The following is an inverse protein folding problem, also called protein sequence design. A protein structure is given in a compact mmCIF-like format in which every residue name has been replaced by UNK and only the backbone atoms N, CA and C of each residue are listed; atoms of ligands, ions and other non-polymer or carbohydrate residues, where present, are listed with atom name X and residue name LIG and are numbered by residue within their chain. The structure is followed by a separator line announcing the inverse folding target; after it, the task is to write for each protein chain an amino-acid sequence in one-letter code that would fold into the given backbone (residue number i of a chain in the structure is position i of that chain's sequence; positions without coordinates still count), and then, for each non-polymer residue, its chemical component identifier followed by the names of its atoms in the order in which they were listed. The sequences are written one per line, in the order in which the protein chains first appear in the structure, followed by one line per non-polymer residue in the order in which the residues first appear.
data_IF_981087011184
#
_entry.id   IF_981087011184
#
_cell.length_a   1.000
_cell.length_b   1.000
_cell.length_c   1.000
_cell.angle_alpha   90.00
_cell.angle_beta   90.00
_cell.angle_gamma   90.00
#
_symmetry.space_group_name_H-M   'P 1'
#
loop_
_entity.id
_entity.type
_entity.pdbx_description
1 polymer ?
#
# COMPACT_ATOMS: atom_id res chain seq x y z
N UNK A 1 -0.65 28.74 -5.32
CA UNK A 1 -0.35 27.41 -4.96
C UNK A 1 0.93 26.80 -4.39
N UNK A 2 2.18 27.23 -4.98
CA UNK A 2 3.42 26.90 -4.14
C UNK A 2 3.52 28.09 -3.46
N UNK A 3 3.13 29.14 -3.32
CA UNK A 3 3.62 30.10 -2.32
C UNK A 3 3.08 29.18 -0.80
N UNK A 4 1.94 28.89 -0.95
CA UNK A 4 0.46 28.73 0.06
C UNK A 4 1.59 27.44 0.49
N UNK A 5 1.85 26.65 0.13
CA UNK A 5 2.34 24.72 0.36
C UNK A 5 3.76 24.96 0.96
N UNK A 6 4.52 26.25 0.92
CA UNK A 6 5.61 26.72 1.34
C UNK A 6 5.41 27.60 2.58
N UNK A 7 4.67 28.28 2.66
CA UNK A 7 3.90 28.72 3.48
C UNK A 7 3.47 27.73 5.21
N UNK A 8 2.77 26.67 4.23
CA UNK A 8 2.17 25.93 4.97
C UNK A 8 3.56 24.52 6.07
N UNK A 9 4.21 24.78 5.13
CA UNK A 9 5.14 23.70 5.56
C UNK A 9 5.82 24.68 6.59
N UNK A 10 6.43 25.94 6.34
CA UNK A 10 7.36 26.94 7.29
C UNK A 10 6.05 26.82 8.71
N UNK A 11 4.81 27.17 8.67
CA UNK A 11 4.11 27.05 9.53
C UNK A 11 4.25 25.63 10.48
N UNK A 12 3.83 24.60 10.01
CA UNK A 12 4.16 23.14 10.88
C UNK A 12 5.33 22.85 11.09
N UNK A 13 6.85 23.31 10.87
CA UNK A 13 7.56 23.08 11.27
C UNK A 13 7.98 24.14 12.16
N UNK A 14 7.44 25.39 11.91
CA UNK A 14 7.76 26.69 13.40
C UNK A 14 6.56 26.28 14.40
N UNK A 15 5.48 25.88 14.25
CA UNK A 15 4.78 25.43 15.33
C UNK A 15 4.55 24.37 15.95
N UNK A 16 4.59 23.48 15.24
CA UNK A 16 4.57 21.80 16.07
C UNK A 16 5.77 21.09 16.02
N UNK A 17 7.13 21.60 15.53
CA UNK A 17 8.48 20.91 15.21
C UNK A 17 8.09 19.79 14.12
N UNK A 18 7.06 20.03 13.22
CA UNK A 18 6.78 18.67 12.08
C UNK A 18 7.18 19.13 10.93
N UNK A 19 7.97 18.78 9.78
CA UNK A 19 8.40 18.39 8.45
C UNK A 19 7.94 17.89 7.42
N UNK A 20 6.48 18.40 7.18
CA UNK A 20 5.79 17.21 6.53
C UNK A 20 6.20 16.67 4.91
N UNK A 21 7.71 17.27 4.88
CA UNK A 21 8.32 16.58 3.92
C UNK A 21 8.64 17.41 2.64
N UNK A 22 8.85 16.70 1.36
CA UNK A 22 8.40 17.65 0.08
C UNK A 22 7.12 17.26 -0.36
N UNK A 23 6.62 18.36 -1.08
CA UNK A 23 4.99 18.34 -1.80
C UNK A 23 5.15 17.98 -3.76
N UNK A 24 6.43 18.33 -3.81
CA UNK A 24 6.64 18.02 -5.46
C UNK A 24 8.11 17.72 -5.45
N UNK A 25 8.24 17.03 -6.18
CA UNK A 25 9.76 16.17 -7.34
C UNK A 25 10.62 15.29 -6.14
N UNK A 26 9.67 14.62 -5.58
CA UNK A 26 9.75 13.42 -5.04
C UNK A 26 9.63 12.11 -5.48
N UNK A 27 10.65 11.01 -5.02
CA UNK A 27 10.45 9.64 -5.64
C UNK A 27 9.65 8.83 -4.70
N UNK A 28 8.96 8.15 -4.60
CA UNK A 28 8.62 7.11 -3.52
C UNK A 28 9.32 5.46 -4.08
N UNK A 29 9.70 5.04 -2.98
CA UNK A 29 10.04 3.07 -3.34
C UNK A 29 9.49 2.46 -3.12
N UNK A 30 9.34 1.04 -3.79
CA UNK A 30 8.22 0.59 -4.23
C UNK A 30 9.26 -0.85 -3.89
N UNK A 31 10.02 -1.33 -2.97
CA UNK A 31 10.66 -2.27 -3.55
C UNK A 31 9.75 -3.68 -3.26
N UNK A 32 10.24 -4.72 -4.16
CA UNK A 32 9.55 -5.85 -4.20
C UNK A 32 10.31 -6.72 -4.04
N UNK A 33 10.55 -8.05 -3.51
CA UNK A 33 11.00 -9.59 -4.26
C UNK A 33 10.20 -10.62 -3.93
N UNK A 34 10.51 -11.37 -4.89
CA UNK A 34 9.96 -13.18 -5.44
C UNK A 34 10.58 -14.27 -5.05
N UNK A 35 10.56 -15.22 -4.28
CA UNK A 35 11.65 -15.93 -4.54
C UNK A 35 10.80 -17.49 -4.66
N UNK A 36 11.31 -17.92 -5.37
CA UNK A 36 10.23 -19.21 -5.36
C UNK A 36 11.23 -20.34 -5.87
N UNK A 37 11.01 -21.60 -5.30
CA UNK A 37 11.95 -22.65 -5.25
C UNK A 37 10.78 -23.97 -5.33
N UNK A 38 11.37 -25.11 -6.29
CA UNK A 38 10.45 -25.89 -6.77
C UNK A 38 11.46 -27.18 -6.96
N UNK A 39 11.12 -28.58 -6.19
CA UNK A 39 12.10 -29.90 -6.08
C UNK A 39 10.96 -30.81 -6.69
N UNK A 40 11.21 -31.73 -7.62
CA UNK A 40 10.71 -32.21 -8.34
C UNK A 40 11.61 -33.62 -8.16
N UNK A 41 11.08 -34.49 -7.23
CA UNK A 41 11.64 -36.12 -7.21
C UNK A 41 10.57 -36.98 -7.39
N UNK A 42 11.68 -38.50 -8.44
CA UNK A 42 11.37 -39.00 -8.83
C UNK A 42 11.62 -40.06 -8.10
N UNK A 43 11.08 -40.61 -6.78
CA UNK A 43 11.37 -41.68 -5.89
C UNK A 43 11.75 -42.90 -6.60
N UNK A 44 10.73 -43.36 -7.58
CA UNK A 44 10.80 -44.46 -8.16
C UNK A 44 10.01 -44.27 -9.69
N UNK A 45 9.60 -45.47 -10.71
CA UNK A 45 9.46 -45.52 -11.90
C UNK A 45 7.76 -45.13 -11.57
N UNK A 46 7.15 -45.57 -10.08
CA UNK A 46 5.67 -45.37 -10.02
C UNK A 46 5.41 -43.89 -8.74
N UNK A 47 6.37 -43.66 -8.39
CA UNK A 47 5.81 -42.51 -7.42
C UNK A 47 6.99 -41.38 -7.83
N UNK A 48 6.17 -40.24 -8.01
CA UNK A 48 6.57 -38.67 -8.46
C UNK A 48 6.10 -37.72 -7.21
N UNK A 49 7.12 -37.19 -6.57
CA UNK A 49 6.73 -36.32 -5.33
C UNK A 49 7.07 -34.70 -5.58
N UNK A 50 6.33 -33.99 -5.76
CA UNK A 50 6.99 -32.20 -6.05
C UNK A 50 6.57 -31.43 -4.60
N UNK A 51 7.49 -30.57 -4.09
CA UNK A 51 7.77 -29.71 -3.67
C UNK A 51 7.35 -28.08 -3.60
N UNK A 52 6.86 -26.93 -3.80
CA UNK A 52 7.18 -25.51 -4.55
C UNK A 52 7.00 -25.13 -2.82
N UNK A 53 8.31 -23.88 -3.02
CA UNK A 53 8.00 -22.78 -1.76
C UNK A 53 7.85 -21.65 -2.71
N UNK A 54 6.97 -20.70 -2.27
CA UNK A 54 7.18 -19.32 -2.78
C UNK A 54 6.79 -17.85 -2.18
N UNK A 55 7.83 -17.01 -1.67
CA UNK A 55 7.86 -15.87 -1.15
C UNK A 55 7.53 -14.19 -1.54
N UNK A 56 6.87 -14.05 -1.39
CA UNK A 56 6.71 -12.39 -1.75
C UNK A 56 6.99 -11.57 -0.90
N UNK A 57 7.44 -10.31 -0.80
CA UNK A 57 7.58 -9.09 -0.58
C UNK A 57 7.54 -8.35 -1.15
N UNK A 58 6.18 -7.47 -0.62
CA UNK A 58 6.21 -6.10 -1.75
C UNK A 58 5.68 -4.93 -0.09
N UNK A 59 6.70 -3.88 -0.61
CA UNK A 59 6.44 -2.83 0.09
C UNK A 59 5.57 -1.74 -1.00
N UNK A 60 4.30 -1.10 -0.94
CA UNK A 60 3.77 -0.45 -1.75
C UNK A 60 3.50 1.09 -1.01
N UNK A 61 4.27 2.07 -1.70
CA UNK A 61 3.80 3.37 -1.26
C UNK A 61 2.57 3.95 -1.53
N UNK A 62 1.20 4.46 -0.73
CA UNK A 62 -0.55 4.81 -1.23
C UNK A 62 0.02 6.42 -0.63
N UNK A 63 -0.38 7.40 -1.86
CA UNK A 63 -1.31 8.43 -1.45
C UNK A 63 -2.43 8.38 -0.20
N UNK A 64 -2.57 9.47 0.89
CA UNK A 64 -3.13 9.88 1.96
C UNK A 64 -4.68 9.53 0.91
N UNK A 65 -5.72 8.82 1.65
CA UNK A 65 -7.34 8.64 0.50
C UNK A 65 -7.72 10.34 0.67
N UNK A 66 -8.33 10.52 0.05
CA UNK A 66 -9.38 11.70 0.17
C UNK A 66 -10.87 10.94 0.54
N UNK A 67 -11.08 9.92 0.89
CA UNK A 67 -12.28 9.28 1.44
C UNK A 67 -12.41 9.56 3.35
N UNK A 68 -11.46 10.15 3.60
CA UNK A 68 -11.06 10.70 5.16
C UNK A 68 -11.38 12.34 4.79
N UNK A 69 -11.52 12.82 4.22
CA UNK A 69 -11.51 14.22 4.40
C UNK A 69 -13.05 14.21 4.52
N UNK A 70 -13.83 15.24 5.55
CA UNK A 70 -14.91 15.54 5.53
C UNK A 70 -15.16 16.19 4.59
N UNK A 71 -14.68 16.93 3.82
CA UNK A 71 -14.31 17.60 2.46
C UNK A 71 -14.94 16.74 1.51
N UNK A 72 -14.94 15.73 1.25
CA UNK A 72 -15.31 14.81 0.47
C UNK A 72 -16.40 15.77 -1.01
N UNK A 73 -17.11 15.98 -0.10
CA UNK A 73 -18.24 16.97 -0.68
C UNK A 73 -18.22 17.93 -0.75
N UNK A 74 -17.29 18.84 0.07
CA UNK A 74 -17.16 20.40 -0.69
C UNK A 74 -16.05 20.92 0.19
N UNK A 75 -15.14 21.10 -0.96
CA UNK A 75 -13.89 21.99 -0.75
C UNK A 75 -13.91 22.93 -1.07
N UNK A 76 -13.11 23.98 -0.65
CA UNK A 76 -13.01 25.54 -0.75
C UNK A 76 -12.11 25.54 -2.59
N UNK A 77 -12.95 25.38 -3.16
CA UNK A 77 -12.86 25.43 -4.74
C UNK A 77 -13.20 26.91 -5.36
N UNK A 78 -12.32 27.48 -6.21
CA UNK A 78 -12.44 28.89 -7.05
C UNK A 78 -13.35 28.32 -7.90
N UNK A 79 -14.70 28.73 -7.84
CA UNK A 79 -15.63 28.28 -9.05
C UNK A 79 -16.01 27.09 -8.52
N UNK A 80 -16.06 26.95 -7.21
CA UNK A 80 -17.78 25.84 -6.63
C UNK A 80 -18.84 26.28 -6.49
N UNK A 81 -20.12 26.26 -6.80
CA UNK A 81 -21.81 26.50 -6.86
C UNK A 81 -21.80 26.17 -5.19
N UNK A 82 -21.47 26.53 -4.53
CA UNK A 82 -21.47 26.27 -3.35
C UNK A 82 -22.25 27.59 -2.55
N UNK A 83 -23.25 28.09 -2.09
CA UNK A 83 -24.12 29.11 -1.53
C UNK A 83 -23.54 29.61 0.05
N UNK A 84 -22.28 28.52 0.81
CA UNK A 84 -21.86 28.70 2.01
C UNK A 84 -20.48 29.73 1.54
N UNK A 85 -21.16 30.87 2.72
CA UNK A 85 -19.81 32.26 2.34
C UNK A 85 -19.17 32.07 3.81
N UNK A 86 -18.14 31.79 3.85
CA UNK A 86 -17.27 31.75 5.32
C UNK A 86 -16.34 33.19 5.11
N UNK A 87 -16.27 34.05 6.02
CA UNK A 87 -15.14 35.13 6.05
C UNK A 87 -15.41 35.90 4.85
N UNK A 88 -16.91 36.47 4.31
CA UNK A 88 -16.74 37.14 3.18
C UNK A 88 -16.41 36.47 1.91
N UNK A 89 -15.82 34.98 1.77
CA UNK A 89 -15.37 34.30 0.38
C UNK A 89 -16.40 32.64 0.71
N UNK A 90 -16.37 32.87 -0.54
CA UNK A 90 -18.18 31.37 -1.14
C UNK A 90 -16.90 30.10 -0.61
N UNK A 91 -17.40 29.58 -0.36
CA UNK A 91 -17.38 27.97 -0.13
C UNK A 91 -16.98 27.19 -0.79
N UNK A 92 -16.43 26.83 -2.41
CA UNK A 92 -16.83 25.97 -3.21
C UNK A 92 -16.96 24.24 -2.90
N UNK A 93 -17.85 23.50 -4.01
CA UNK A 93 -17.73 22.01 -3.93
C UNK A 93 -16.55 21.60 -4.77
N UNK A 94 -16.22 20.30 -3.86
CA UNK A 94 -15.43 19.55 -4.88
C UNK A 94 -15.91 18.88 -5.97
N UNK A 95 -15.19 19.56 -7.12
CA UNK A 95 -16.00 18.85 -7.81
C UNK A 95 -15.83 17.41 -8.16
N UNK A 96 -17.28 16.01 -8.69
CA UNK A 96 -16.77 14.91 -8.71
C UNK A 96 -15.95 14.65 -9.77
N UNK A 97 -15.42 13.13 -8.82
CA UNK A 97 -13.62 12.82 -9.62
C UNK A 97 -12.56 13.66 -9.32
N UNK A 98 -12.72 14.30 -8.41
CA UNK A 98 -11.14 14.77 -7.40
C UNK A 98 -11.16 14.07 -6.60
N UNK A 99 -10.01 12.87 -7.33
CA UNK A 99 -9.29 11.73 -5.98
C UNK A 99 -7.65 12.01 -5.62
N UNK A 100 -7.02 12.12 -4.52
CA UNK A 100 -5.66 11.77 -4.61
C UNK A 100 -4.66 12.55 -5.35
N UNK A 101 -4.95 12.03 -6.91
CA UNK A 101 -3.93 12.05 -7.76
C UNK A 101 -4.77 13.12 -8.52
N UNK A 102 -5.54 14.52 -8.15
CA UNK A 102 -5.99 15.44 -9.07
C UNK A 102 -4.83 16.46 -8.69
N UNK A 103 -5.04 17.45 -9.53
CA UNK A 103 -4.75 18.59 -9.55
C UNK A 103 -4.57 19.59 -8.73
N UNK A 104 -5.42 19.40 -8.03
CA UNK A 104 -5.57 20.14 -6.97
C UNK A 104 -5.64 19.58 -5.50
N UNK A 105 -5.39 18.60 -5.42
CA UNK A 105 -4.79 17.39 -4.57
C UNK A 105 -3.39 17.44 -4.13
N UNK A 106 -3.02 18.56 -3.48
CA UNK A 106 -1.30 18.33 -3.24
C UNK A 106 -1.25 17.97 -1.95
N UNK A 107 0.00 16.82 -1.53
CA UNK A 107 0.64 15.94 -0.65
C UNK A 107 1.71 16.30 -0.22
N UNK A 108 2.08 16.13 1.16
CA UNK A 108 3.35 16.08 1.22
C UNK A 108 3.92 14.76 1.26
N UNK A 109 5.14 14.48 0.85
CA UNK A 109 5.82 12.95 0.99
C UNK A 109 5.90 12.33 2.32
N UNK A 110 5.45 13.19 3.46
CA UNK A 110 5.29 11.97 4.29
C UNK A 110 4.16 12.37 4.86
N UNK A 111 2.95 12.36 4.66
CA UNK A 111 1.19 12.19 4.50
C UNK A 111 1.39 11.12 3.89
N UNK A 112 2.00 10.40 3.17
CA UNK A 112 2.27 9.07 2.29
C UNK A 112 2.17 8.10 3.64
N UNK A 113 1.55 6.93 2.91
CA UNK A 113 1.66 5.73 4.06
C UNK A 113 2.44 4.63 2.82
N UNK A 114 2.90 3.13 3.77
CA UNK A 114 3.41 2.46 2.91
C UNK A 114 2.35 0.90 3.27
N UNK A 115 2.10 0.19 2.56
CA UNK A 115 1.23 -1.18 2.82
C UNK A 115 2.39 -2.08 2.38
N UNK A 116 2.91 -3.02 3.41
CA UNK A 116 3.71 -3.76 3.31
C UNK A 116 2.83 -5.26 3.28
N UNK A 117 3.25 -6.12 2.26
CA UNK A 117 2.24 -7.50 2.16
C UNK A 117 3.60 -8.49 1.98
N UNK A 118 3.87 -9.23 3.00
CA UNK A 118 3.89 -10.63 2.70
C UNK A 118 2.76 -11.93 2.51
N UNK A 119 4.02 -12.44 1.97
CA UNK A 119 2.99 -13.78 1.38
C UNK A 119 4.00 -14.81 1.24
N UNK A 120 3.42 -15.83 1.85
CA UNK A 120 4.23 -17.33 1.75
C UNK A 120 3.10 -18.26 1.67
N UNK A 121 4.05 -19.51 0.64
CA UNK A 121 2.82 -20.54 0.34
C UNK A 121 4.52 -21.27 0.36
N UNK A 122 3.78 -22.88 0.54
CA UNK A 122 3.71 -23.87 0.41
C UNK A 122 2.95 -24.91 -0.22
N UNK A 123 3.67 -26.19 -1.17
CA UNK A 123 2.66 -26.71 -1.77
C UNK A 123 3.52 -27.89 -2.12
N UNK A 124 2.90 -29.12 -1.76
CA UNK A 124 3.04 -30.57 -1.93
C UNK A 124 2.37 -31.23 -2.99
N UNK A 125 2.92 -32.20 -3.77
CA UNK A 125 1.95 -33.05 -4.60
C UNK A 125 2.87 -34.17 -4.38
N UNK A 126 1.94 -35.58 -4.08
CA UNK A 126 2.49 -36.94 -4.30
C UNK A 126 1.44 -37.71 -5.57
N UNK A 127 1.98 -38.24 -6.47
CA UNK A 127 1.57 -38.84 -7.24
C UNK A 127 1.98 -40.11 -7.01
N UNK A 128 1.29 -41.50 -7.51
CA UNK A 128 1.74 -42.66 -6.69
C UNK A 128 0.61 -43.22 -8.43
N UNK A 129 1.35 -44.27 -8.67
CA UNK A 129 0.88 -45.40 -10.13
C UNK A 129 0.83 -46.62 -8.98
N UNK A 130 -0.18 -47.21 -9.03
CA UNK A 130 -0.13 -48.52 -8.68
C UNK A 130 -0.71 -49.53 -9.85
N UNK A 131 -0.76 -51.03 -9.26
CA UNK A 131 -1.25 -52.08 -9.95
C UNK A 131 -0.93 -52.25 -11.38
N UNK A 132 0.18 -52.12 -11.65
CA UNK A 132 1.01 -51.84 -13.33
C UNK A 132 0.24 -50.38 -13.78
N UNK A 133 0.05 -49.59 -13.56
CA UNK A 133 -0.94 -48.50 -14.07
C UNK A 133 -2.40 -48.56 -14.14
N UNK A 134 -3.06 -49.49 -13.66
CA UNK A 134 -4.07 -49.44 -13.49
C UNK A 134 -5.04 -48.25 -12.64
N UNK A 135 -4.70 -48.09 -11.92
CA UNK A 135 -4.48 -46.68 -10.39
C UNK A 135 -3.74 -45.68 -10.64
N UNK A 136 -4.34 -44.63 -10.38
CA UNK A 136 -3.25 -43.67 -10.32
C UNK A 136 -3.88 -42.59 -9.10
N UNK A 137 -2.98 -42.80 -8.01
CA UNK A 137 -3.39 -41.73 -6.75
C UNK A 137 -2.98 -40.19 -6.73
N UNK A 138 -3.42 -39.26 -6.43
CA UNK A 138 -2.22 -37.75 -6.36
C UNK A 138 -3.13 -37.72 -5.23
N UNK A 139 -2.08 -37.35 -3.92
CA UNK A 139 -1.84 -36.46 -3.35
C UNK A 139 -1.39 -34.44 -3.07
N UNK A 140 -2.16 -34.14 -3.14
CA UNK A 140 -2.02 -32.74 -2.62
C UNK A 140 -2.21 -31.78 -1.04
N UNK A 141 -1.20 -31.34 -1.16
CA UNK A 141 -1.37 -30.36 0.13
C UNK A 141 -1.20 -29.28 -0.07
N UNK A 142 -1.55 -28.19 0.46
CA UNK A 142 -1.00 -26.58 0.16
C UNK A 142 -0.99 -25.91 1.40
N UNK A 143 -0.52 -24.85 2.24
CA UNK A 143 -0.37 -24.30 2.90
C UNK A 143 -0.50 -22.73 2.96
N UNK A 144 -1.06 -21.58 2.53
CA UNK A 144 -0.38 -20.36 1.95
C UNK A 144 -0.49 -19.53 3.47
N UNK A 145 0.17 -18.47 4.04
CA UNK A 145 0.44 -17.58 4.80
C UNK A 145 0.49 -16.00 4.29
N UNK A 146 -0.57 -15.07 4.73
CA UNK A 146 -0.46 -13.41 3.99
C UNK A 146 -0.95 -12.50 4.90
N UNK A 147 0.37 -11.68 5.21
CA UNK A 147 0.49 -10.57 6.04
C UNK A 147 0.33 -9.58 5.49
N UNK A 148 -0.23 -8.04 6.30
CA UNK A 148 -0.51 -7.13 5.41
C UNK A 148 -0.76 -6.36 6.61
N UNK A 149 0.65 -5.61 6.44
CA UNK A 149 0.76 -4.50 7.51
C UNK A 149 0.55 -2.72 6.80
N UNK A 150 0.09 -2.04 7.64
CA UNK A 150 -0.10 -0.61 7.12
C UNK A 150 0.53 0.35 8.20
N UNK A 151 1.83 0.46 7.46
CA UNK A 151 2.72 1.55 8.30
C UNK A 151 2.56 2.88 7.37
N UNK A 152 2.47 4.09 8.89
CA UNK A 152 2.19 5.34 8.36
C UNK A 152 3.73 6.04 8.78
N UNK A 153 4.13 6.88 8.36
CA UNK A 153 5.29 7.37 8.25
C UNK A 153 5.49 8.44 9.58
N UNK A 154 4.82 8.94 10.04
CA UNK A 154 4.57 9.52 10.90
C UNK A 154 4.81 8.79 12.39
N UNK A 155 4.50 7.67 12.51
CA UNK A 155 4.96 6.75 13.88
C UNK A 155 6.20 6.87 14.10
N UNK A 156 7.15 6.67 13.35
CA UNK A 156 8.14 6.50 14.14
C UNK A 156 9.18 7.33 15.03
N UNK A 157 8.56 8.42 14.91
CA UNK A 157 9.29 9.56 15.27
C UNK A 157 8.56 10.47 16.71
N UNK A 158 7.58 10.01 16.81
CA UNK A 158 6.63 10.10 18.29
C UNK A 158 7.04 9.52 19.29
N UNK A 159 7.53 8.68 18.94
CA UNK A 159 7.26 7.56 20.04
C UNK A 159 8.64 7.64 21.06
N UNK A 160 9.98 8.07 20.49
CA UNK A 160 11.17 7.70 20.71
C UNK A 160 11.44 9.51 21.66
N UNK A 161 10.40 10.28 22.06
CA UNK A 161 10.75 11.48 22.56
C UNK A 161 10.39 11.28 24.17
N UNK A 162 9.35 10.14 24.04
CA UNK A 162 9.21 10.20 25.54
C UNK A 162 9.50 8.78 26.12
N UNK A 163 10.54 8.98 26.27
CA UNK A 163 11.67 7.75 27.58
C UNK A 163 12.57 8.80 28.41
#
# INVERSE_FOLDING_TARGET
LQSDMDDMRGFLLNKYNFDPGKYNDYSTDTPAYRVMARVDWNANQNNKVSFRFTKTHTKDSNFPTSSVSPLSTSALYPGGTSTEVIDGKPVGTIAPGQGRTSKYALSFSNSNYYQVRDFTSVAGEWNSRMAQGAMNNMLRFAYSYQDDIHLQTLQTECFQTAL
#
